data_IF_127869659720
#
_entry.id   IF_127869659720
#
_cell.length_a   1.000
_cell.length_b   1.000
_cell.length_c   1.000
_cell.angle_alpha   90.00
_cell.angle_beta   90.00
_cell.angle_gamma   90.00
#
_symmetry.space_group_name_H-M   'P 1'
#
loop_
_entity.id
_entity.type
_entity.pdbx_description
1 polymer ?
#
# COMPACT_ATOMS: atom_id res chain seq x y z
N UNK A 1 0.09 -7.26 3.33
CA UNK A 1 -0.55 -6.86 4.42
C UNK A 1 -1.29 -5.51 4.47
N UNK A 2 -0.64 -4.47 5.29
CA UNK A 2 -0.96 -3.11 5.35
C UNK A 2 -1.40 -2.27 3.68
N UNK A 3 -1.09 -2.50 2.81
CA UNK A 3 -1.66 -2.83 1.53
C UNK A 3 -3.12 -2.91 1.62
N UNK A 4 -3.33 -4.04 1.95
CA UNK A 4 -4.41 -4.95 1.37
C UNK A 4 -5.44 -3.92 2.69
N UNK A 5 -5.66 -3.71 3.54
CA UNK A 5 -5.93 -2.84 4.84
C UNK A 5 -6.31 -1.69 3.75
N UNK A 6 -5.03 -0.99 3.73
CA UNK A 6 -5.29 0.70 2.80
C UNK A 6 -6.17 0.20 1.06
N UNK A 7 -6.23 -1.16 0.93
CA UNK A 7 -7.47 -1.24 -0.45
C UNK A 7 -8.21 -2.09 -0.15
N UNK A 8 -8.68 -2.54 1.41
CA UNK A 8 -9.96 -2.83 1.27
C UNK A 8 -9.88 -4.34 0.79
N UNK A 9 -9.07 -5.28 0.52
CA UNK A 9 -8.69 -6.28 -0.03
C UNK A 9 -8.38 -6.99 1.63
N UNK A 10 -8.77 -6.63 2.20
CA UNK A 10 -7.33 -7.88 4.03
C UNK A 10 -8.87 -8.92 3.86
N UNK A 11 -8.12 -9.81 4.22
CA UNK A 11 -9.29 -10.75 4.69
C UNK A 11 -8.97 -11.42 5.92
N UNK A 12 -8.39 -10.75 6.95
CA UNK A 12 -8.56 -11.50 8.57
C UNK A 12 -10.19 -10.98 8.72
N UNK A 13 -10.50 -12.19 9.52
CA UNK A 13 -11.56 -12.54 9.79
C UNK A 13 -11.86 -12.30 11.87
N UNK A 14 -10.53 -12.36 12.26
CA UNK A 14 -10.42 -12.48 13.52
C UNK A 14 -11.04 -11.71 14.34
N UNK A 15 -10.46 -10.57 14.63
CA UNK A 15 -10.94 -9.34 15.71
C UNK A 15 -12.36 -8.03 14.71
N UNK A 16 -13.20 -8.58 14.63
CA UNK A 16 -14.40 -8.13 13.58
C UNK A 16 -15.20 -6.66 14.26
N UNK A 17 -15.29 -6.60 15.22
CA UNK A 17 -15.25 -5.31 15.52
C UNK A 17 -14.17 -3.96 15.22
N UNK A 18 -13.10 -4.48 15.31
CA UNK A 18 -12.03 -3.28 15.54
C UNK A 18 -12.00 -3.23 13.51
N UNK A 19 -11.50 -4.54 12.85
CA UNK A 19 -11.56 -4.25 11.51
C UNK A 19 -12.86 -3.54 10.76
N UNK A 20 -13.84 -3.55 11.36
CA UNK A 20 -14.63 -2.71 10.59
C UNK A 20 -15.02 -0.99 11.08
N UNK A 21 -14.21 -1.02 12.15
CA UNK A 21 -13.95 0.46 12.83
C UNK A 21 -12.78 1.49 11.89
N UNK A 22 -12.21 0.25 11.92
CA UNK A 22 -10.80 1.38 10.68
C UNK A 22 -11.49 1.10 9.62
N UNK A 23 -11.72 -0.06 8.59
CA UNK A 23 -12.02 0.30 7.51
C UNK A 23 -13.57 0.88 7.06
N UNK A 24 -14.46 1.21 8.25
CA UNK A 24 -15.24 2.51 8.06
C UNK A 24 -14.83 3.93 8.10
N UNK A 25 -13.54 4.16 8.95
CA UNK A 25 -12.93 5.03 9.11
C UNK A 25 -11.99 5.45 8.09
N UNK A 26 -11.21 4.59 7.16
CA UNK A 26 -10.60 4.64 5.67
C UNK A 26 -12.01 5.09 4.56
N UNK A 27 -12.76 4.47 4.72
CA UNK A 27 -13.85 4.85 3.95
C UNK A 27 -14.33 6.20 4.00
N UNK A 28 -14.26 6.72 5.01
CA UNK A 28 -14.72 8.23 5.13
C UNK A 28 -13.66 9.27 5.33
N UNK A 29 -12.13 8.81 5.04
CA UNK A 29 -10.94 9.44 4.86
C UNK A 29 -11.05 9.98 3.27
N UNK A 30 -11.54 8.62 2.64
CA UNK A 30 -11.32 8.23 1.30
C UNK A 30 -12.50 9.18 0.66
N UNK A 31 -13.75 9.48 1.12
CA UNK A 31 -14.99 9.78 1.05
C UNK A 31 -14.69 11.25 0.48
N UNK A 32 -13.99 12.10 1.79
CA UNK A 32 -13.71 13.36 1.91
C UNK A 32 -12.30 13.66 0.69
N UNK A 33 -11.12 12.83 0.76
CA UNK A 33 -10.54 13.04 -0.68
C UNK A 33 -11.48 12.94 -2.10
N UNK A 34 -12.02 12.21 -2.06
CA UNK A 34 -12.68 12.08 -3.30
C UNK A 34 -14.04 13.42 -3.72
N UNK A 35 -14.36 13.73 -2.53
CA UNK A 35 -15.27 15.25 -2.55
C UNK A 35 -14.33 16.29 -2.48
N UNK A 36 -13.01 15.83 -2.46
CA UNK A 36 -12.03 17.49 -2.64
C UNK A 36 -11.63 17.24 -4.00
N UNK A 37 -11.43 15.82 -4.77
CA UNK A 37 -11.23 16.04 -6.45
C UNK A 37 -11.75 16.63 -7.36
N UNK A 38 -11.22 17.35 -8.48
CA UNK A 38 -11.18 18.34 -9.36
C UNK A 38 -11.27 17.95 -10.62
N UNK A 39 -11.86 18.65 -11.66
CA UNK A 39 -11.92 18.20 -13.34
C UNK A 39 -11.64 16.99 -13.53
N UNK A 40 -10.61 16.24 -14.12
CA UNK A 40 -10.67 15.23 -15.01
C UNK A 40 -10.57 14.07 -14.11
N UNK A 41 -9.83 14.08 -12.80
CA UNK A 41 -9.70 13.70 -11.81
C UNK A 41 -11.33 12.98 -11.16
N UNK A 42 -11.65 14.13 -10.52
CA UNK A 42 -13.34 13.52 -10.25
C UNK A 42 -14.28 13.23 -11.30
N UNK A 43 -13.91 12.80 -12.43
CA UNK A 43 -14.77 12.62 -13.55
C UNK A 43 -14.21 10.83 -13.64
N UNK A 44 -13.05 10.45 -13.42
CA UNK A 44 -11.98 9.20 -13.45
C UNK A 44 -12.56 8.87 -12.76
N UNK A 45 -13.13 9.20 -11.11
CA UNK A 45 -13.39 8.59 -9.84
C UNK A 45 -15.01 8.69 -9.86
N UNK A 46 -15.58 8.89 -10.77
CA UNK A 46 -17.14 9.34 -10.68
C UNK A 46 -17.85 8.20 -10.50
N UNK A 47 -17.47 7.01 -10.55
CA UNK A 47 -18.36 5.83 -10.67
C UNK A 47 -17.49 5.52 -9.13
N UNK A 48 -16.51 5.13 -8.72
CA UNK A 48 -15.76 4.95 -7.79
C UNK A 48 -16.58 5.48 -6.41
N UNK A 49 -17.60 5.14 -6.01
CA UNK A 49 -18.31 5.97 -5.03
C UNK A 49 -18.93 5.57 -3.21
N UNK A 50 -18.64 3.86 -3.19
CA UNK A 50 -18.97 2.86 -2.32
C UNK A 50 -17.73 3.04 -1.07
N UNK A 51 -16.70 2.60 -1.93
CA UNK A 51 -15.38 1.64 -1.12
C UNK A 51 -14.36 2.41 -1.26
N UNK A 52 -14.26 2.88 -2.63
CA UNK A 52 -13.50 3.99 -3.06
C UNK A 52 -12.37 2.88 -3.55
N UNK A 53 -12.70 1.30 -4.50
CA UNK A 53 -11.74 1.09 -4.48
C UNK A 53 -10.77 1.36 -5.82
N UNK A 54 -11.07 1.70 -7.17
CA UNK A 54 -10.00 2.50 -8.19
C UNK A 54 -9.19 3.55 -7.02
N UNK A 55 -9.66 4.62 -6.65
CA UNK A 55 -9.03 5.52 -5.34
C UNK A 55 -7.74 5.19 -4.64
N UNK A 56 -8.51 4.52 -4.13
CA UNK A 56 -7.20 3.72 -2.96
C UNK A 56 -6.69 2.40 -3.50
N UNK A 57 -6.08 1.84 -4.52
CA UNK A 57 -5.60 1.30 -5.49
C UNK A 57 -4.76 2.19 -6.14
N UNK A 58 -4.64 3.30 -6.77
CA UNK A 58 -4.17 4.02 -7.50
C UNK A 58 -3.05 4.96 -6.12
N UNK A 59 -3.84 5.66 -5.20
CA UNK A 59 -3.40 5.98 -3.68
C UNK A 59 -2.33 5.38 -2.91
N UNK A 60 -2.56 3.70 -3.33
CA UNK A 60 -1.53 2.95 -2.62
C UNK A 60 -0.35 2.93 -3.79
N UNK A 61 -0.62 2.23 -4.88
CA UNK A 61 0.26 2.92 -6.06
C UNK A 61 1.60 3.93 -6.12
N UNK A 62 1.05 4.75 -5.32
CA UNK A 62 1.70 6.15 -6.09
C UNK A 62 2.80 6.64 -4.25
N UNK A 63 1.72 6.21 -3.08
CA UNK A 63 2.60 6.19 -1.29
C UNK A 63 3.56 4.91 -1.49
N UNK A 64 3.12 3.89 -1.74
CA UNK A 64 3.94 2.82 -1.44
C UNK A 64 5.69 2.64 -1.01
N UNK A 65 6.06 3.67 -1.84
CA UNK A 65 7.42 3.79 -1.78
C UNK A 65 7.40 4.89 -0.48
N UNK A 66 7.11 5.98 0.13
CA UNK A 66 7.05 6.36 1.49
C UNK A 66 6.56 5.25 2.78
N UNK A 67 5.35 4.38 2.02
CA UNK A 67 5.09 3.59 3.10
C UNK A 67 6.37 2.71 3.34
N UNK A 68 6.83 2.26 2.73
CA UNK A 68 7.61 1.38 2.87
C UNK A 68 9.58 2.06 3.01
N UNK A 69 9.51 3.33 2.98
CA UNK A 69 10.48 3.92 3.42
C UNK A 69 10.13 4.37 5.24
N UNK A 70 8.97 4.31 5.75
CA UNK A 70 8.73 4.38 6.92
C UNK A 70 8.56 2.96 7.49
N UNK A 71 8.29 1.46 6.87
CA UNK A 71 8.50 0.63 7.49
C UNK A 71 9.57 0.20 7.86
N UNK A 72 10.63 0.95 6.86
CA UNK A 72 12.03 -0.04 7.28
C UNK A 72 13.00 1.29 8.00
N UNK A 73 12.11 2.18 8.41
CA UNK A 73 12.99 3.52 8.91
C UNK A 73 13.65 2.68 10.54
N UNK A 74 13.55 1.81 10.90
CA UNK A 74 13.52 0.67 12.14
C UNK A 74 15.12 -0.33 12.13
N UNK A 75 14.85 -1.00 10.39
CA UNK A 75 15.63 -1.44 9.92
C UNK A 75 17.32 -1.52 10.29
N UNK A 76 17.93 -2.43 10.36
CA UNK A 76 19.37 -2.67 10.58
C UNK A 76 19.94 -1.92 9.48
N UNK A 77 21.20 -1.46 9.40
CA UNK A 77 21.81 -1.08 8.35
C UNK A 77 22.77 -2.27 7.53
N UNK A 78 22.53 -3.68 7.81
CA UNK A 78 22.78 -4.44 7.46
C UNK A 78 21.69 -5.32 6.99
N UNK A 79 20.66 -5.21 7.23
CA UNK A 79 19.54 -5.95 7.19
C UNK A 79 19.08 -5.90 5.63
N UNK A 80 18.82 -6.58 4.73
CA UNK A 80 19.01 -6.89 3.50
C UNK A 80 17.57 -7.57 3.04
N UNK A 81 16.49 -7.42 2.25
CA UNK A 81 15.98 -8.05 1.25
C UNK A 81 16.33 -9.70 1.39
N UNK A 82 15.67 -10.58 1.10
CA UNK A 82 15.86 -12.06 1.49
C UNK A 82 16.47 -12.39 -0.28
N UNK A 83 16.50 -11.58 -1.26
CA UNK A 83 16.76 -11.86 -2.55
C UNK A 83 17.50 -10.61 -3.28
N UNK A 84 17.96 -10.68 -4.51
CA UNK A 84 18.55 -9.93 -5.37
C UNK A 84 17.16 -9.52 -5.80
N UNK A 85 16.99 -7.82 -5.64
CA UNK A 85 15.51 -7.81 -5.79
C UNK A 85 15.32 -5.80 -6.18
N UNK A 86 16.64 -5.49 -6.21
CA UNK A 86 16.75 -4.17 -6.59
C UNK A 86 17.75 -4.41 -8.31
N UNK A 87 17.43 -3.80 -9.05
CA UNK A 87 17.62 -3.33 -10.34
C UNK A 87 17.21 -4.69 -11.59
N UNK A 88 16.19 -5.05 -11.41
CA UNK A 88 15.53 -6.18 -12.03
C UNK A 88 16.19 -7.52 -11.79
N UNK A 89 16.43 -7.52 -10.02
CA UNK A 89 16.39 -8.77 -9.47
C UNK A 89 17.99 -9.29 -9.75
N UNK A 90 18.87 -8.27 -9.74
CA UNK A 90 20.49 -8.26 -10.27
C UNK A 90 20.98 -8.18 -9.14
N UNK A 91 20.91 -6.91 -8.15
CA UNK A 91 21.19 -6.95 -6.69
C UNK A 91 20.34 -6.89 -5.67
N UNK A 92 21.22 -6.99 -4.25
CA UNK A 92 21.04 -6.51 -3.42
C UNK A 92 20.45 -5.54 -2.74
N UNK A 93 19.23 -5.48 -1.70
CA UNK A 93 19.26 -4.31 -1.16
C UNK A 93 20.38 -3.72 -0.64
N UNK A 94 20.48 -2.61 -0.32
CA UNK A 94 21.45 -1.50 0.17
C UNK A 94 21.01 -1.41 1.57
N UNK A 95 21.31 -1.32 2.68
CA UNK A 95 21.08 -0.80 3.90
C UNK A 95 19.55 -0.28 4.51
N UNK A 96 18.80 -1.32 5.39
CA UNK A 96 17.50 -0.91 5.76
C UNK A 96 16.59 -1.90 4.82
N UNK A 97 16.87 -2.85 4.18
CA UNK A 97 16.10 -3.24 3.12
C UNK A 97 15.65 -2.53 1.79
N UNK A 98 16.40 -1.66 1.39
CA UNK A 98 16.30 -0.39 0.63
C UNK A 98 16.65 -0.78 -1.18
N UNK A 99 16.34 -0.56 -1.58
CA UNK A 99 17.21 -0.33 -3.21
C UNK A 99 17.67 1.64 -2.83
N UNK A 100 18.33 1.31 -3.57
CA UNK A 100 19.19 2.57 -3.74
C UNK A 100 17.92 4.09 -4.06
N UNK A 101 17.16 3.72 -4.72
CA UNK A 101 15.98 4.42 -5.66
C UNK A 101 15.02 4.71 -4.05
N UNK A 102 15.31 3.97 -3.01
CA UNK A 102 14.27 3.61 -2.22
C UNK A 102 12.75 2.77 -2.59
N UNK A 103 12.65 2.60 -3.65
CA UNK A 103 11.81 1.77 -4.02
C UNK A 103 11.62 0.15 -3.25
N UNK A 104 10.43 0.28 -3.00
CA UNK A 104 10.07 -1.18 -2.37
C UNK A 104 10.42 -2.24 -2.98
N UNK A 105 11.72 -3.09 -2.50
CA UNK A 105 12.37 -4.38 -3.49
C UNK A 105 11.22 -5.51 -3.32
N UNK A 106 9.96 -5.39 -3.14
CA UNK A 106 8.81 -6.09 -3.46
C UNK A 106 7.68 -5.69 -3.94
N UNK A 107 7.08 -6.85 -4.21
CA UNK A 107 5.86 -7.03 -5.31
C UNK A 107 4.59 -7.50 -4.40
N UNK A 108 5.24 -7.69 -3.00
CA UNK A 108 4.33 -9.01 -2.36
C UNK A 108 3.05 -8.17 -2.06
N UNK A 109 2.88 -7.16 -2.22
CA UNK A 109 1.75 -5.89 -2.13
C UNK A 109 0.95 -6.68 -3.48
N UNK A 110 1.22 -7.17 -4.54
CA UNK A 110 0.85 -7.52 -5.50
C UNK A 110 0.27 -8.64 -5.80
N UNK A 111 0.56 -9.20 -4.92
CA UNK A 111 0.23 -11.06 -4.51
C UNK A 111 -1.24 -11.21 -3.54
N UNK A 112 -1.88 -11.62 -4.74
CA UNK A 112 -3.17 -12.41 -3.62
C UNK A 112 -3.15 -12.63 -2.02
N UNK A 113 -3.58 -12.09 -0.89
CA UNK A 113 -3.22 -12.14 0.29
C UNK A 113 -3.40 -13.97 0.70
N UNK A 114 -4.36 -14.65 0.28
CA UNK A 114 -3.92 -16.28 0.36
C UNK A 114 -3.08 -16.91 0.20
N UNK A 115 -2.02 -16.59 -0.61
CA UNK A 115 -0.91 -17.22 -1.44
C UNK A 115 0.22 -16.16 -0.48
N UNK A 116 0.20 -15.46 0.04
CA UNK A 116 1.40 -14.49 0.01
C UNK A 116 2.33 -15.27 1.53
#
# INVERSE_FOLDING_TARGET
DIGDIIRGKDLFLGNNKEKKKLQKKLIEYYEKIHGGLKGGAKKHYENDTANYYQLREDWWALNKDQVWKALTCEAGQNDKYLKDACSGGTTPTNKKCRCVSTDPPTYFDYVPQFLR
#
